data_IF_755566869076
#
_entry.id   IF_755566869076
#
_cell.length_a   1.000
_cell.length_b   1.000
_cell.length_c   1.000
_cell.angle_alpha   90.00
_cell.angle_beta   90.00
_cell.angle_gamma   90.00
#
_symmetry.space_group_name_H-M   'P 1'
#
loop_
_entity.id
_entity.type
_entity.pdbx_description
1 polymer ?
#
# COMPACT_ATOMS: atom_id res chain seq x y z
N UNK A 1 4.14 -10.17 -7.97
CA UNK A 1 3.40 -8.75 -8.27
C UNK A 1 3.03 -8.35 -7.09
N UNK A 2 3.36 -6.89 -6.75
CA UNK A 2 3.35 -5.99 -5.49
C UNK A 2 1.76 -5.99 -5.20
N UNK A 3 1.12 -5.91 -3.86
CA UNK A 3 0.08 -5.56 -3.29
C UNK A 3 -0.05 -4.09 -3.80
N UNK A 4 0.85 -3.17 -4.61
CA UNK A 4 0.53 -1.83 -5.28
C UNK A 4 -0.92 -2.23 -5.94
N UNK A 5 -1.96 -2.71 -6.13
CA UNK A 5 -3.04 -3.04 -6.94
C UNK A 5 -3.64 -1.54 -5.93
N UNK A 6 -4.23 -1.79 -4.80
CA UNK A 6 -4.62 -1.18 -4.67
C UNK A 6 -3.91 0.53 -4.48
N UNK A 7 -2.71 0.15 -5.04
CA UNK A 7 -2.00 2.17 -4.89
C UNK A 7 -2.27 2.53 -6.56
N UNK A 8 -2.92 1.99 -7.85
CA UNK A 8 -3.37 2.39 -9.03
C UNK A 8 -4.25 2.86 -9.11
N UNK A 9 -5.63 2.68 -8.22
CA UNK A 9 -6.84 3.54 -9.06
C UNK A 9 -6.75 4.39 -7.97
N UNK A 10 -5.90 4.59 -6.71
CA UNK A 10 -6.36 6.15 -6.07
C UNK A 10 -5.72 7.01 -6.87
N UNK A 11 -6.45 7.60 -7.99
CA UNK A 11 -6.31 9.00 -8.15
C UNK A 11 -5.98 10.10 -6.76
N UNK A 12 -4.66 9.78 -6.84
CA UNK A 12 -4.29 10.15 -4.65
C UNK A 12 -4.97 11.54 -4.93
N UNK A 13 -6.23 11.95 -4.52
CA UNK A 13 -6.74 13.27 -3.88
C UNK A 13 -6.01 13.35 -2.46
N UNK A 14 -5.34 14.76 -2.74
CA UNK A 14 -4.45 14.96 -1.07
C UNK A 14 -5.37 14.02 -0.15
N UNK A 15 -6.73 14.02 0.05
CA UNK A 15 -7.16 13.54 1.43
C UNK A 15 -6.46 12.25 1.27
N UNK A 16 -6.74 11.43 0.25
CA UNK A 16 -6.11 10.19 0.33
C UNK A 16 -4.45 9.97 0.50
N UNK A 17 -3.68 11.00 0.01
CA UNK A 17 -2.35 11.10 0.57
C UNK A 17 -1.84 11.57 1.61
N UNK A 18 -2.82 11.93 2.42
CA UNK A 18 -2.71 12.26 4.13
C UNK A 18 -3.17 11.04 5.03
N UNK A 19 -4.09 10.20 4.06
CA UNK A 19 -4.67 9.06 4.84
C UNK A 19 -3.52 7.48 4.81
N UNK A 20 -2.73 7.77 3.40
CA UNK A 20 -1.86 6.91 3.56
C UNK A 20 -0.20 7.44 3.79
N UNK A 21 -0.06 8.79 4.33
CA UNK A 21 0.92 9.67 5.16
C UNK A 21 2.18 9.77 3.87
N UNK A 22 1.72 10.25 2.93
CA UNK A 22 2.60 10.25 1.48
C UNK A 22 2.66 11.85 1.56
N UNK A 23 3.83 12.49 1.78
CA UNK A 23 3.81 13.54 1.03
C UNK A 23 3.81 13.69 -0.22
N UNK A 24 3.42 14.86 -0.82
CA UNK A 24 3.57 15.26 -2.29
C UNK A 24 4.74 16.18 -2.29
N UNK A 25 5.55 15.55 -3.60
CA UNK A 25 6.42 16.57 -3.88
C UNK A 25 6.51 18.08 -3.41
N UNK A 26 5.37 18.55 -3.81
CA UNK A 26 4.76 19.84 -3.57
C UNK A 26 4.47 20.85 -2.26
N UNK A 27 4.40 19.70 -1.09
CA UNK A 27 4.10 20.18 -0.01
C UNK A 27 5.77 20.28 1.09
N UNK A 28 6.70 19.61 0.47
CA UNK A 28 8.35 19.72 0.66
C UNK A 28 8.83 21.47 0.61
N UNK A 29 8.97 22.33 1.31
CA UNK A 29 9.69 23.47 0.47
C UNK A 29 10.56 22.89 0.06
N UNK A 30 11.20 24.39 -0.80
CA UNK A 30 11.82 24.59 -1.81
C UNK A 30 13.38 24.26 -1.12
N UNK A 31 13.22 24.80 0.05
CA UNK A 31 14.54 24.87 0.39
C UNK A 31 15.02 23.62 1.06
N UNK A 32 13.99 22.76 0.91
CA UNK A 32 14.32 21.20 1.72
C UNK A 32 14.37 20.32 0.87
N UNK A 33 14.42 20.51 -0.79
CA UNK A 33 13.91 19.82 -1.82
C UNK A 33 16.13 19.37 -1.93
N UNK A 34 15.88 17.98 -1.56
CA UNK A 34 17.07 16.98 -2.11
C UNK A 34 17.51 16.48 -2.75
N UNK A 35 16.35 15.93 -3.77
CA UNK A 35 16.58 15.29 -5.14
C UNK A 35 16.98 16.10 -6.12
N UNK A 36 17.93 15.68 -6.69
CA UNK A 36 19.37 15.86 -7.47
C UNK A 36 18.80 17.02 -9.00
N UNK A 37 17.37 16.33 -9.12
CA UNK A 37 16.61 16.77 -10.50
C UNK A 37 16.11 18.53 -10.48
N UNK A 38 15.72 18.57 -8.68
CA UNK A 38 15.77 19.82 -8.38
C UNK A 38 16.63 20.89 -9.15
N UNK A 39 17.83 20.56 -8.81
CA UNK A 39 18.98 21.78 -9.24
C UNK A 39 19.07 21.58 -10.64
N UNK A 40 19.16 20.55 -11.50
CA UNK A 40 19.51 19.99 -13.27
C UNK A 40 18.68 20.70 -13.79
N UNK A 41 17.32 20.99 -12.90
CA UNK A 41 16.17 21.36 -14.25
C UNK A 41 16.11 22.52 -13.91
N UNK A 42 16.93 23.14 -13.64
CA UNK A 42 16.52 25.27 -13.38
C UNK A 42 15.94 25.03 -12.38
N UNK A 43 15.02 24.36 -11.62
CA UNK A 43 14.34 24.59 -10.54
C UNK A 43 12.71 24.64 -10.69
N UNK A 44 12.43 23.86 -12.36
CA UNK A 44 11.38 23.47 -12.58
C UNK A 44 10.86 22.17 -12.40
N UNK A 45 11.61 20.95 -11.97
CA UNK A 45 11.07 19.64 -11.64
C UNK A 45 11.38 19.46 -10.08
N UNK A 46 10.57 19.20 -8.91
CA UNK A 46 10.81 18.84 -7.68
C UNK A 46 11.18 17.38 -7.31
N UNK A 47 11.41 17.02 -8.55
CA UNK A 47 11.93 15.22 -8.65
C UNK A 47 10.90 14.72 -7.54
N UNK A 48 11.55 13.55 -6.76
CA UNK A 48 10.60 12.71 -6.12
C UNK A 48 10.72 12.76 -4.56
N UNK A 49 11.27 13.53 -3.80
CA UNK A 49 11.39 13.97 -2.47
C UNK A 49 10.24 13.73 -1.59
N UNK A 50 9.23 13.38 -1.96
CA UNK A 50 7.82 12.85 -1.26
C UNK A 50 7.85 11.19 -1.40
N UNK A 51 8.83 10.26 -2.13
CA UNK A 51 8.79 9.49 -1.85
C UNK A 51 10.00 8.89 -0.89
N UNK A 52 10.75 9.20 -0.34
CA UNK A 52 12.16 9.45 0.72
C UNK A 52 11.58 9.74 1.89
N UNK A 53 10.99 10.72 2.70
CA UNK A 53 10.84 10.97 3.61
C UNK A 53 10.79 9.95 4.76
N UNK A 54 11.45 9.66 5.51
CA UNK A 54 11.80 8.95 7.08
C UNK A 54 10.22 7.90 7.31
N UNK A 55 10.34 6.61 7.25
CA UNK A 55 9.35 6.21 7.80
C UNK A 55 8.85 6.35 9.44
N UNK A 56 7.59 6.64 9.50
CA UNK A 56 7.35 6.68 11.22
C UNK A 56 7.57 4.95 11.40
N UNK A 57 8.13 5.02 12.84
CA UNK A 57 8.46 3.56 13.33
C UNK A 57 7.60 3.65 14.88
N UNK A 58 7.07 4.62 15.70
CA UNK A 58 7.00 4.49 16.73
C UNK A 58 6.01 6.23 16.54
N UNK A 59 4.44 5.87 17.70
CA UNK A 59 3.79 6.99 17.88
C UNK A 59 4.14 8.54 18.72
N UNK A 60 5.44 8.04 19.51
CA UNK A 60 5.84 9.33 19.83
C UNK A 60 7.17 9.87 19.12
N UNK A 61 6.77 11.32 18.56
CA UNK A 61 7.41 12.10 17.71
C UNK A 61 9.06 12.00 18.20
N UNK A 62 9.47 11.60 19.33
CA UNK A 62 11.19 11.66 19.44
C UNK A 62 11.92 11.18 18.23
N UNK A 63 12.79 11.47 17.99
CA UNK A 63 13.65 11.01 17.29
C UNK A 63 13.10 10.24 15.64
N UNK A 64 12.46 11.71 15.15
CA UNK A 64 11.68 11.76 14.07
C UNK A 64 11.08 10.36 13.74
N UNK A 65 9.55 10.03 14.83
CA UNK A 65 9.01 9.07 15.36
C UNK A 65 10.07 7.67 15.37
N UNK A 66 11.07 7.51 16.09
CA UNK A 66 11.88 6.44 16.16
C UNK A 66 12.64 6.26 15.01
N UNK A 67 12.43 7.18 14.06
CA UNK A 67 13.70 6.64 12.87
C UNK A 67 15.11 6.65 13.08
N UNK A 68 15.69 7.91 14.06
CA UNK A 68 16.55 8.40 14.48
C UNK A 68 17.05 7.76 16.36
N UNK A 69 17.82 7.64 16.48
CA UNK A 69 18.29 7.35 17.64
C UNK A 69 18.44 8.34 19.19
N UNK A 70 18.99 9.67 18.19
CA UNK A 70 18.70 10.80 18.59
C UNK A 70 17.10 11.40 19.06
N UNK A 71 17.00 11.12 20.10
CA UNK A 71 15.52 11.71 20.50
C UNK A 71 15.06 13.35 20.35
N UNK A 72 16.12 14.03 20.46
CA UNK A 72 16.27 15.52 20.19
C UNK A 72 15.91 15.57 18.70
N UNK A 73 15.98 14.92 17.61
CA UNK A 73 15.67 15.37 16.43
C UNK A 73 14.33 15.12 16.28
N UNK A 74 13.60 16.34 15.62
CA UNK A 74 12.18 16.60 15.39
C UNK A 74 11.51 16.46 13.98
N UNK A 75 10.51 16.20 13.25
CA UNK A 75 9.86 15.57 12.75
C UNK A 75 10.06 16.38 11.47
N UNK A 76 10.36 17.82 11.74
CA UNK A 76 10.56 19.09 11.00
C UNK A 76 12.39 19.16 10.25
N UNK A 77 13.20 18.50 11.54
CA UNK A 77 14.80 18.54 10.88
C UNK A 77 14.78 17.10 10.86
N UNK A 78 14.28 16.25 10.52
CA UNK A 78 14.41 14.85 9.39
C UNK A 78 15.13 14.75 8.10
N UNK A 79 16.07 14.27 7.34
CA UNK A 79 16.29 14.14 6.37
C UNK A 79 15.43 15.26 4.98
N UNK A 80 14.10 14.94 4.98
CA UNK A 80 12.63 15.38 4.82
C UNK A 80 11.85 15.75 5.67
N UNK A 81 10.60 16.90 5.75
CA UNK A 81 10.10 16.56 7.48
C UNK A 81 8.62 15.68 7.42
N UNK A 82 8.57 14.84 8.07
CA UNK A 82 6.86 14.27 8.37
C UNK A 82 6.01 15.01 8.53
N UNK A 83 5.52 14.49 7.60
CA UNK A 83 4.13 14.97 8.29
C UNK A 83 3.44 14.97 9.34
N UNK A 84 2.61 16.12 9.92
CA UNK A 84 1.71 15.77 11.15
C UNK A 84 0.57 14.90 11.40
N UNK A 85 0.42 13.52 12.09
CA UNK A 85 -0.40 12.57 12.42
C UNK A 85 0.57 11.04 11.84
N UNK A 86 1.50 11.50 11.18
CA UNK A 86 2.17 10.37 10.79
C UNK A 86 2.36 9.38 11.94
N UNK A 87 2.74 9.88 13.45
CA UNK A 87 2.42 9.04 14.63
C UNK A 87 1.34 8.08 14.47
N UNK A 88 0.47 8.36 13.71
CA UNK A 88 -1.01 7.70 13.84
C UNK A 88 -1.06 6.25 13.50
N UNK A 89 -0.12 6.49 11.84
CA UNK A 89 0.71 4.77 11.41
C UNK A 89 1.82 4.61 11.09
N UNK A 90 2.39 5.17 12.26
CA UNK A 90 3.70 4.39 12.79
C UNK A 90 3.47 3.19 12.69
N UNK A 91 4.31 2.07 12.92
CA UNK A 91 4.28 0.66 12.64
C UNK A 91 4.25 0.17 14.00
N UNK A 92 4.47 0.46 15.03
CA UNK A 92 3.79 0.47 16.85
C UNK A 92 2.41 0.79 16.34
N UNK A 93 1.78 1.58 16.06
CA UNK A 93 0.12 1.25 16.19
C UNK A 93 -0.40 0.57 15.14
N UNK A 94 0.16 -0.14 14.32
CA UNK A 94 -0.32 -1.41 13.49
C UNK A 94 0.12 -2.57 13.83
N UNK A 95 1.00 -2.88 14.52
CA UNK A 95 1.60 -3.67 14.93
C UNK A 95 0.61 -4.62 15.74
N UNK A 96 0.18 -5.87 15.71
CA UNK A 96 -1.15 -6.55 15.80
C UNK A 96 -2.44 -6.15 16.20
N UNK A 97 -2.05 -5.30 15.51
CA UNK A 97 -4.08 -4.48 15.24
C UNK A 97 -5.11 -5.28 13.83
N UNK A 98 -5.26 -5.99 14.22
CA UNK A 98 -6.28 -6.39 13.46
C UNK A 98 -6.79 -5.84 12.32
N UNK A 99 -6.22 -6.04 10.80
CA UNK A 99 -6.65 -5.17 9.87
C UNK A 99 -6.29 -4.04 9.46
N UNK A 100 -5.07 -3.45 10.10
CA UNK A 100 -4.17 -2.65 9.83
C UNK A 100 -3.37 -3.17 8.56
N UNK A 101 -2.75 -2.13 8.07
CA UNK A 101 -2.26 -2.30 6.90
C UNK A 101 -0.80 -3.22 6.98
N UNK A 102 0.03 -2.71 8.23
CA UNK A 102 0.88 -3.61 8.44
C UNK A 102 0.67 -4.98 8.41
N UNK A 103 -0.12 -5.43 8.98
CA UNK A 103 -0.58 -7.11 9.41
C UNK A 103 -1.15 -7.45 7.97
N UNK A 104 -2.21 -6.98 7.22
CA UNK A 104 -2.33 -6.94 5.79
C UNK A 104 -1.09 -7.64 4.90
N UNK A 105 -0.11 -6.61 5.15
CA UNK A 105 1.08 -6.82 4.40
C UNK A 105 1.57 -7.84 4.89
N UNK A 106 2.16 -8.22 6.20
CA UNK A 106 2.49 -9.12 6.59
C UNK A 106 1.76 -10.73 6.23
N UNK A 107 0.63 -10.51 6.29
CA UNK A 107 -0.01 -11.77 5.98
C UNK A 107 0.06 -12.34 4.32
N UNK A 108 0.25 -11.17 3.46
CA UNK A 108 0.19 -11.26 2.17
C UNK A 108 1.46 -12.11 1.64
N UNK A 109 2.48 -11.01 2.37
CA UNK A 109 3.89 -11.71 2.35
C UNK A 109 4.00 -13.36 3.09
N UNK A 110 3.72 -13.70 4.10
CA UNK A 110 3.75 -14.89 4.29
C UNK A 110 2.96 -15.86 3.59
N UNK A 111 1.55 -15.83 2.90
CA UNK A 111 1.17 -16.46 2.37
C UNK A 111 1.55 -16.22 0.94
N UNK A 112 2.30 -15.89 0.28
CA UNK A 112 3.34 -15.32 -0.97
C UNK A 112 4.29 -16.77 -1.60
N UNK A 113 5.56 -16.34 0.18
CA UNK A 113 6.24 -17.56 0.65
C UNK A 113 5.57 -18.94 0.56
N UNK A 114 4.23 -19.21 1.15
CA UNK A 114 4.00 -20.64 1.24
C UNK A 114 2.96 -21.03 -0.36
N UNK A 115 2.68 -20.00 -1.08
CA UNK A 115 1.85 -20.43 -2.39
C UNK A 115 2.78 -20.47 -3.87
N UNK A 116 2.57 -21.89 -3.92
CA UNK A 116 3.48 -22.23 -4.99
C UNK A 116 2.93 -20.75 -6.58
N UNK A 117 1.88 -21.03 -6.47
CA UNK A 117 0.95 -20.23 -7.84
C UNK A 117 1.90 -18.74 -7.62
N UNK A 118 2.64 -18.10 -6.94
CA UNK A 118 3.00 -17.03 -6.48
C UNK A 118 4.46 -16.56 -6.79
N UNK A 119 5.45 -18.14 -7.30
CA UNK A 119 6.11 -17.90 -7.55
C UNK A 119 6.49 -17.72 -9.17
N UNK A 120 7.50 -18.67 -9.79
CA UNK A 120 7.30 -19.19 -11.14
C UNK A 120 6.30 -19.37 -11.97
N UNK A 121 5.77 -19.65 -12.87
CA UNK A 121 5.05 -20.17 -14.07
C UNK A 121 4.05 -18.77 -15.02
N UNK A 122 2.88 -19.58 -15.58
CA UNK A 122 2.45 -19.02 -16.10
C UNK A 122 0.93 -18.24 -15.28
N UNK A 123 0.27 -17.28 -16.51
CA UNK A 123 -0.49 -16.09 -15.81
C UNK A 123 -1.37 -16.42 -16.81
N UNK A 124 -2.68 -17.24 -16.60
CA UNK A 124 -3.50 -16.83 -17.52
C UNK A 124 -5.01 -15.85 -17.09
N UNK A 125 -5.41 -15.26 -18.03
CA UNK A 125 -6.68 -14.30 -17.34
C UNK A 125 -7.84 -15.11 -17.62
N UNK A 126 -8.73 -14.52 -16.29
CA UNK A 126 -9.85 -15.26 -16.39
C UNK A 126 -10.92 -13.57 -17.06
N UNK A 127 -12.01 -14.69 -17.41
CA UNK A 127 -13.07 -13.44 -18.04
C UNK A 127 -13.39 -12.51 -17.02
N UNK A 128 -13.97 -11.55 -17.34
CA UNK A 128 -14.64 -10.75 -16.06
C UNK A 128 -14.86 -9.49 -16.66
N UNK A 129 -15.75 -8.62 -16.09
CA UNK A 129 -15.99 -7.26 -16.36
C UNK A 129 -15.02 -6.10 -16.86
N UNK A 130 -15.31 -5.17 -17.14
CA UNK A 130 -13.72 -4.03 -17.64
C UNK A 130 -13.54 -3.68 -16.01
N UNK A 131 -14.74 -3.81 -15.36
CA UNK A 131 -14.07 -3.17 -13.96
C UNK A 131 -13.31 -4.16 -12.52
N UNK A 132 -13.24 -5.24 -13.60
CA UNK A 132 -12.70 -6.39 -12.93
C UNK A 132 -11.73 -7.20 -13.44
N UNK A 133 -10.28 -6.85 -12.68
CA UNK A 133 -9.08 -7.34 -12.62
C UNK A 133 -9.13 -8.88 -12.20
N UNK A 134 -9.38 -9.75 -13.35
CA UNK A 134 -9.08 -11.15 -12.47
C UNK A 134 -8.41 -12.22 -13.30
N UNK A 135 -7.46 -13.02 -12.90
CA UNK A 135 -6.15 -14.09 -13.32
C UNK A 135 -5.74 -14.88 -12.49
N UNK A 136 -5.46 -16.75 -13.14
CA UNK A 136 -5.23 -18.10 -12.11
C UNK A 136 -3.67 -17.91 -12.58
N UNK A 137 -3.21 -18.09 -11.87
CA UNK A 137 -1.67 -19.00 -11.61
C UNK A 137 -1.86 -20.45 -11.46
N UNK A 138 -0.75 -21.33 -11.54
CA UNK A 138 -0.26 -22.71 -11.52
C UNK A 138 -0.84 -22.50 -9.53
N UNK A 139 -1.02 -23.91 -9.16
CA UNK A 139 -1.54 -24.43 -8.17
C UNK A 139 -3.26 -24.10 -7.59
N UNK A 140 -3.95 -23.58 -8.71
CA UNK A 140 -5.70 -23.19 -8.41
C UNK A 140 -5.45 -21.50 -7.80
N UNK A 141 -4.28 -20.83 -7.65
CA UNK A 141 -4.36 -19.23 -6.86
C UNK A 141 -4.85 -18.66 -7.78
N UNK A 142 -5.65 -17.68 -7.34
CA UNK A 142 -6.50 -16.68 -7.98
C UNK A 142 -6.49 -15.42 -7.60
N UNK A 143 -6.14 -14.18 -8.30
CA UNK A 143 -6.14 -13.21 -7.79
C UNK A 143 -8.10 -12.24 -8.51
N UNK A 144 -8.67 -12.03 -7.57
CA UNK A 144 -9.71 -10.60 -8.09
C UNK A 144 -9.57 -9.32 -7.77
N UNK A 145 -9.53 -8.37 -8.28
CA UNK A 145 -9.61 -7.14 -8.42
C UNK A 145 -10.78 -6.91 -8.73
N UNK A 146 -11.77 -5.71 -7.78
CA UNK A 146 -13.10 -5.66 -8.48
C UNK A 146 -12.78 -3.48 -7.83
N UNK A 147 -12.36 -3.19 -8.95
CA UNK A 147 -12.75 -2.23 -9.52
C UNK A 147 -13.97 -1.13 -9.56
N UNK A 148 -15.17 -1.88 -9.69
CA UNK A 148 -16.34 -1.49 -10.21
C UNK A 148 -16.90 -1.28 -8.78
N UNK A 149 -18.47 -0.43 -8.47
CA UNK A 149 -19.35 -0.57 -7.95
C UNK A 149 -19.85 -1.61 -7.25
N UNK A 150 -20.50 -2.20 -8.42
CA UNK A 150 -20.90 -4.16 -8.43
C UNK A 150 -20.08 -4.43 -7.31
N UNK A 151 -20.83 -5.41 -6.73
CA UNK A 151 -20.21 -6.48 -5.95
C UNK A 151 -19.47 -7.71 -7.24
N UNK A 152 -18.71 -8.19 -6.81
CA UNK A 152 -18.29 -9.68 -7.55
C UNK A 152 -18.29 -10.83 -6.76
N UNK A 153 -18.85 -11.85 -7.31
CA UNK A 153 -19.44 -13.11 -6.26
C UNK A 153 -18.08 -13.87 -6.83
N UNK A 154 -17.61 -14.30 -5.48
CA UNK A 154 -16.24 -15.48 -5.42
C UNK A 154 -16.74 -17.10 -5.73
N UNK A 155 -16.32 -17.13 -6.63
CA UNK A 155 -16.00 -18.75 -7.49
C UNK A 155 -16.59 -19.73 -6.40
N UNK A 156 -17.68 -20.51 -6.84
CA UNK A 156 -18.16 -20.97 -5.52
C UNK A 156 -17.07 -22.50 -4.60
N UNK A 157 -17.00 -22.49 -3.54
CA UNK A 157 -16.15 -23.43 -3.48
C UNK A 157 -14.77 -23.59 -3.28
N UNK A 158 -14.31 -22.36 -3.51
CA UNK A 158 -13.01 -21.00 -3.15
C UNK A 158 -12.59 -21.00 -1.89
N UNK A 159 -11.52 -21.05 -1.65
CA UNK A 159 -10.41 -20.57 -0.35
C UNK A 159 -10.44 -19.47 -0.39
N UNK A 160 -10.86 -18.16 0.44
CA UNK A 160 -10.07 -16.89 0.47
C UNK A 160 -8.78 -17.29 1.78
N UNK A 161 -8.04 -16.81 1.04
CA UNK A 161 -6.42 -16.36 1.31
C UNK A 161 -6.41 -15.27 2.27
N UNK A 162 -6.54 -14.01 1.26
CA UNK A 162 -6.49 -13.01 1.72
C UNK A 162 -7.54 -12.10 0.86
N UNK A 163 -8.11 -10.83 1.83
CA UNK A 163 -8.81 -9.74 1.18
C UNK A 163 -8.24 -8.52 1.75
N UNK A 164 -8.27 -7.34 1.16
CA UNK A 164 -7.66 -6.06 0.96
C UNK A 164 -8.25 -5.34 1.52
N UNK A 165 -9.89 -5.51 2.06
CA UNK A 165 -11.30 -5.22 2.83
C UNK A 165 -12.04 -6.43 3.62
N UNK A 166 -13.02 -6.18 4.03
CA UNK A 166 -14.08 -6.81 4.55
C UNK A 166 -14.63 -7.62 3.48
N UNK A 167 -15.08 -8.56 3.16
CA UNK A 167 -15.96 -9.37 2.48
C UNK A 167 -17.15 -9.37 3.12
N UNK A 168 -18.47 -9.34 2.27
CA UNK A 168 -19.56 -8.86 2.28
C UNK A 168 -20.26 -10.96 1.71
N UNK A 169 -19.82 -11.86 2.70
CA UNK A 169 -20.45 -13.02 2.43
C UNK A 169 -19.34 -13.62 1.46
N UNK A 170 -20.19 -14.26 0.18
CA UNK A 170 -19.52 -14.31 -0.71
C UNK A 170 -18.78 -13.51 -2.16
N UNK A 171 -18.95 -12.21 -1.66
CA UNK A 171 -19.10 -11.34 -2.55
C UNK A 171 -17.82 -9.99 -2.17
N UNK A 172 -17.07 -9.54 -3.18
CA UNK A 172 -15.77 -8.78 -3.33
C UNK A 172 -16.97 -7.82 -3.49
N UNK A 173 -16.39 -6.68 -2.70
CA UNK A 173 -17.23 -5.34 -2.67
C UNK A 173 -16.24 -4.38 -3.78
N UNK A 174 -16.71 -3.15 -3.69
CA UNK A 174 -16.34 -2.20 -4.76
C UNK A 174 -14.68 -2.14 -4.16
N UNK A 175 -13.69 -1.49 -4.75
CA UNK A 175 -12.37 -1.36 -4.10
C UNK A 175 -11.72 -2.34 -3.13
N UNK A 176 -11.97 -3.28 -4.27
CA UNK A 176 -11.36 -4.59 -3.04
C UNK A 176 -11.14 -5.97 -3.74
N UNK A 177 -9.26 -6.41 -3.19
CA UNK A 177 -8.99 -7.29 -3.89
C UNK A 177 -8.97 -8.08 -2.71
N UNK A 178 -9.03 -9.59 -3.78
CA UNK A 178 -8.91 -10.96 -2.86
C UNK A 178 -7.90 -11.86 -3.68
N UNK A 179 -7.52 -12.54 -2.51
CA UNK A 179 -6.26 -13.35 -3.08
C UNK A 179 -7.12 -15.01 -2.83
N UNK A 180 -7.70 -15.85 -3.64
CA UNK A 180 -8.05 -17.48 -3.69
C UNK A 180 -7.59 -18.35 -3.81
N UNK A 181 -7.72 -19.22 -3.17
CA UNK A 181 -6.98 -20.87 -3.89
C UNK A 181 -8.67 -21.44 -4.63
N UNK A 182 -8.85 -21.16 -5.73
CA UNK A 182 -10.07 -22.19 -6.53
C UNK A 182 -10.20 -23.76 -6.41
N UNK A 183 -11.47 -24.17 -6.37
CA UNK A 183 -11.46 -25.83 -6.28
C UNK A 183 -11.02 -26.93 -6.76
#
# INVERSE_FOLDING_TARGET
>A
MSIHVNYCKFRLTNDTKEELGLLEVRDIPENRLEDPIWKMSGHTDRGRDGCRVPIPWTKDSAGAHGFSSNKSLTTDKAWLPQSAGWGERAVDTQQGVKGSFFEMVKAALSIRKGEAGLGDGEMNWIDSTDDVIAFQRPGKFACYVNFGPAEVVIPYGSEVLISSAPLKGEHIPADTAVWLRLP
#
